data_IF_713357262995
#
_entry.id   IF_713357262995
#
_cell.length_a   1.000
_cell.length_b   1.000
_cell.length_c   1.000
_cell.angle_alpha   90.00
_cell.angle_beta   90.00
_cell.angle_gamma   90.00
#
_symmetry.space_group_name_H-M   'P 1'
#
loop_
_entity.id
_entity.type
_entity.pdbx_description
1 polymer ?
#
# COMPACT_ATOMS: atom_id res chain seq x y z
N UNK A 1 10.07 -6.49 -16.16
CA UNK A 1 9.97 -5.36 -15.87
C UNK A 1 10.54 -5.24 -14.41
N UNK A 2 10.62 -3.57 -13.79
CA UNK A 2 11.17 -4.09 -12.53
C UNK A 2 9.60 -3.69 -11.64
N UNK A 3 9.97 -4.38 -10.59
CA UNK A 3 8.73 -4.14 -9.63
C UNK A 3 9.04 -3.82 -8.15
N UNK A 4 8.28 -3.22 -7.57
CA UNK A 4 8.81 -2.86 -5.97
C UNK A 4 7.41 -2.84 -5.28
N UNK A 5 7.71 -3.20 -4.29
CA UNK A 5 6.86 -3.22 -2.82
C UNK A 5 7.06 -2.25 -1.78
N UNK A 6 6.21 -1.47 -1.25
CA UNK A 6 6.35 -0.71 -0.30
C UNK A 6 5.25 -0.83 0.69
N UNK A 7 5.97 -1.15 2.03
CA UNK A 7 5.17 -0.98 3.17
C UNK A 7 5.46 0.44 3.84
N UNK A 8 3.79 1.09 3.78
CA UNK A 8 4.08 2.34 4.07
C UNK A 8 3.63 2.75 5.29
N UNK A 9 4.59 3.71 6.14
CA UNK A 9 3.98 4.51 7.51
C UNK A 9 4.07 5.89 7.33
N UNK A 10 2.97 5.92 7.48
CA UNK A 10 2.67 7.96 8.00
C UNK A 10 3.09 7.91 9.52
N UNK A 11 3.99 7.05 10.06
CA UNK A 11 4.36 7.84 11.29
C UNK A 11 5.05 8.88 11.68
N UNK A 12 5.54 9.76 12.31
CA UNK A 12 6.95 10.55 12.86
C UNK A 12 8.03 10.58 12.53
N UNK A 13 8.48 8.60 12.18
CA UNK A 13 9.66 8.45 11.91
C UNK A 13 9.62 7.53 10.62
N UNK A 14 8.97 7.49 9.65
CA UNK A 14 8.95 6.96 8.69
C UNK A 14 10.02 6.57 8.00
N UNK A 15 11.66 7.18 8.12
CA UNK A 15 12.79 6.99 7.54
C UNK A 15 12.91 5.43 8.17
N UNK A 16 12.57 4.82 9.56
CA UNK A 16 12.62 3.28 10.04
C UNK A 16 11.61 2.83 9.61
N UNK A 17 10.20 3.29 9.50
CA UNK A 17 9.19 2.42 9.43
C UNK A 17 8.05 1.95 8.34
N UNK A 18 9.32 3.23 7.21
CA UNK A 18 8.73 2.77 5.59
C UNK A 18 9.74 2.07 5.17
N UNK A 19 9.68 0.76 4.41
CA UNK A 19 10.06 -0.50 3.79
C UNK A 19 9.98 -0.47 2.53
N UNK A 20 10.72 -0.66 1.54
CA UNK A 20 11.11 -0.80 0.03
C UNK A 20 11.73 -2.20 -0.23
N UNK A 21 11.25 -3.13 -0.53
CA UNK A 21 11.41 -4.14 -1.80
C UNK A 21 11.73 -3.66 -3.38
N UNK A 22 12.49 -3.98 -4.21
CA UNK A 22 13.27 -3.86 -5.37
C UNK A 22 13.44 -5.22 -5.94
N UNK A 23 12.57 -5.58 -7.19
CA UNK A 23 12.30 -7.04 -7.74
C UNK A 23 12.18 -6.52 -9.32
N UNK A 24 12.69 -7.83 -9.76
CA UNK A 24 12.31 -7.75 -11.02
C UNK A 24 11.48 -9.42 -11.70
N UNK A 25 10.15 -8.43 -12.35
CA UNK A 25 9.10 -9.48 -13.06
C UNK A 25 9.86 -10.31 -14.27
N UNK A 26 9.94 -11.29 -14.54
CA UNK A 26 10.45 -11.90 -16.04
C UNK A 26 9.52 -12.50 -16.63
N UNK A 27 8.62 -12.25 -17.19
CA UNK A 27 7.35 -13.46 -17.81
C UNK A 27 6.86 -13.75 -15.93
N UNK A 28 6.64 -14.78 -15.73
CA UNK A 28 5.74 -15.59 -14.76
C UNK A 28 6.63 -15.77 -13.12
N UNK A 29 7.98 -15.10 -13.18
CA UNK A 29 9.03 -14.73 -12.34
C UNK A 29 9.38 -13.71 -11.73
N UNK A 30 9.22 -13.65 -10.17
CA UNK A 30 9.64 -12.33 -9.76
C UNK A 30 11.09 -12.56 -8.81
N UNK A 31 12.18 -12.14 -8.79
CA UNK A 31 13.33 -12.04 -8.33
C UNK A 31 13.33 -10.92 -7.19
N UNK A 32 12.94 -10.96 -5.73
CA UNK A 32 13.33 -9.78 -5.21
C UNK A 32 14.32 -9.92 -4.53
N UNK A 33 15.28 -9.30 -5.02
CA UNK A 33 16.59 -8.82 -4.60
C UNK A 33 17.08 -7.66 -3.52
N UNK A 34 16.64 -6.74 -3.42
CA UNK A 34 16.67 -6.03 -2.03
C UNK A 34 15.40 -5.51 -1.22
N UNK A 35 15.74 -5.22 0.02
CA UNK A 35 15.11 -4.85 0.86
C UNK A 35 15.76 -4.30 2.10
N UNK A 36 15.16 -2.84 2.06
CA UNK A 36 15.63 -2.12 2.92
C UNK A 36 14.66 -0.47 3.83
N UNK A 37 14.98 -0.12 4.76
CA UNK A 37 14.03 0.79 5.41
C UNK A 37 14.48 2.32 4.30
N UNK A 38 13.66 2.84 4.55
CA UNK A 38 13.52 4.45 3.70
C UNK A 38 14.51 5.37 3.67
N UNK A 39 14.89 5.09 5.40
CA UNK A 39 16.73 5.84 5.84
C UNK A 39 17.45 5.42 4.90
N UNK A 40 17.76 4.24 4.78
CA UNK A 40 19.28 3.56 4.20
C UNK A 40 19.12 3.59 2.57
N UNK A 41 17.84 3.82 2.15
CA UNK A 41 17.51 3.50 0.42
C UNK A 41 17.24 5.49 -0.03
N UNK A 42 17.10 6.16 1.12
CA UNK A 42 16.76 7.54 0.39
C UNK A 42 18.03 8.69 1.68
N UNK A 43 18.65 7.56 2.45
CA UNK A 43 19.58 8.77 3.56
C UNK A 43 18.86 9.75 4.12
N UNK A 44 16.92 9.78 4.39
CA UNK A 44 16.58 10.69 5.16
C UNK A 44 15.57 9.92 6.47
N UNK A 45 15.59 10.49 7.44
CA UNK A 45 14.36 9.61 8.44
C UNK A 45 13.39 10.55 8.54
N UNK A 46 13.55 12.05 8.66
CA UNK A 46 12.31 12.88 8.68
C UNK A 46 11.26 12.49 7.40
N UNK A 47 10.00 12.84 7.69
CA UNK A 47 9.01 12.36 7.22
C UNK A 47 8.65 13.71 5.81
N UNK A 48 8.56 14.70 5.67
CA UNK A 48 8.89 15.18 4.48
C UNK A 48 9.85 14.99 3.66
N UNK A 49 11.23 14.37 3.86
CA UNK A 49 12.58 14.28 3.11
C UNK A 49 11.91 13.06 2.51
N UNK A 50 11.10 11.91 3.35
CA UNK A 50 11.33 10.80 2.93
C UNK A 50 9.96 10.44 1.93
N UNK A 51 9.37 11.14 1.78
CA UNK A 51 8.06 11.11 1.14
C UNK A 51 8.54 12.31 -0.08
N UNK A 52 9.22 13.18 -0.21
CA UNK A 52 9.53 13.79 -1.72
C UNK A 52 10.78 12.62 -2.48
N UNK A 53 11.59 11.97 -1.79
CA UNK A 53 12.49 11.01 -2.00
C UNK A 53 11.37 9.48 -2.54
N UNK A 54 10.29 9.33 -1.56
CA UNK A 54 9.90 8.07 -2.63
C UNK A 54 9.28 8.96 -3.74
N UNK A 55 8.40 9.82 -3.81
CA UNK A 55 7.60 10.74 -4.80
C UNK A 55 8.72 10.97 -5.91
N UNK A 56 9.82 11.15 -5.56
CA UNK A 56 11.27 11.59 -6.70
C UNK A 56 11.52 9.73 -7.51
N UNK A 57 11.37 8.59 -6.37
CA UNK A 57 11.36 7.92 -6.61
C UNK A 57 10.35 7.17 -8.17
N UNK A 58 8.97 6.69 -7.61
CA UNK A 58 7.78 7.10 -8.32
C UNK A 58 7.49 7.62 -9.65
N UNK A 59 8.45 8.71 -9.33
CA UNK A 59 8.18 10.02 -10.72
C UNK A 59 9.13 9.44 -11.83
N UNK A 60 10.46 8.85 -11.41
CA UNK A 60 11.64 8.62 -12.19
C UNK A 60 11.85 6.68 -12.54
N UNK A 61 11.55 5.94 -11.59
CA UNK A 61 11.87 4.77 -11.95
C UNK A 61 10.72 3.96 -12.72
N UNK A 62 10.78 3.61 -13.95
CA UNK A 62 9.53 2.70 -14.71
C UNK A 62 9.75 1.24 -13.84
N UNK A 63 8.43 0.70 -14.06
CA UNK A 63 8.10 -0.63 -13.59
C UNK A 63 6.61 -0.12 -12.65
N UNK A 64 6.47 -1.28 -11.87
CA UNK A 64 5.27 -1.25 -11.10
C UNK A 64 5.64 -1.13 -9.93
N UNK A 65 4.85 -0.53 -9.02
CA UNK A 65 4.88 -0.35 -7.73
C UNK A 65 3.67 -0.47 -6.69
N UNK A 66 3.74 -1.81 -5.72
CA UNK A 66 2.66 -1.86 -4.53
C UNK A 66 2.89 -1.00 -3.65
N UNK A 67 1.71 -0.32 -3.16
CA UNK A 67 2.21 0.76 -1.80
C UNK A 67 1.05 0.04 -0.82
N UNK A 68 1.07 -0.13 0.49
CA UNK A 68 0.59 -0.77 1.47
C UNK A 68 -0.38 0.83 2.07
N UNK A 69 -0.81 1.41 1.47
CA UNK A 69 -1.74 3.15 1.77
C UNK A 69 -2.87 2.82 0.79
N UNK A 70 -4.58 3.71 1.71
CA UNK A 70 -5.31 3.71 1.23
C UNK A 70 -5.19 4.56 0.13
N UNK A 71 -6.03 4.61 -1.44
CA UNK A 71 -5.71 5.05 -2.10
C UNK A 71 -7.04 6.33 -2.66
N UNK A 72 -8.11 5.87 -1.42
CA UNK A 72 -9.29 6.82 -1.42
C UNK A 72 -10.33 6.28 -0.13
N UNK A 73 -11.57 7.04 0.24
CA UNK A 73 -12.49 6.87 1.03
C UNK A 73 -13.68 6.49 0.55
N UNK A 74 -14.31 6.04 1.41
CA UNK A 74 -15.49 5.07 0.89
C UNK A 74 -16.73 6.50 0.28
N UNK A 75 -17.33 5.71 -0.51
CA UNK A 75 -18.11 6.70 -1.34
C UNK A 75 -19.17 7.24 -1.17
N UNK A 76 -19.36 6.61 -0.18
CA UNK A 76 -20.54 7.82 0.91
C UNK A 76 -19.54 9.07 1.77
N UNK A 77 -18.47 8.98 1.99
CA UNK A 77 -18.12 10.03 2.57
C UNK A 77 -17.64 11.59 1.39
N UNK A 78 -17.38 11.10 0.58
CA UNK A 78 -17.28 12.05 -0.74
C UNK A 78 -18.27 13.01 -0.92
N UNK A 79 -17.95 13.79 -1.61
CA UNK A 79 -19.31 15.40 -1.83
C UNK A 79 -19.70 14.60 -3.29
N UNK A 80 -20.93 15.51 -3.26
CA UNK A 80 -22.02 14.82 -4.22
C UNK A 80 -21.53 15.09 -5.29
N UNK A 81 -20.36 16.21 -5.49
CA UNK A 81 -19.55 16.68 -6.71
C UNK A 81 -18.53 16.08 -7.35
N UNK A 82 -18.18 14.58 -6.46
CA UNK A 82 -17.29 13.52 -7.17
C UNK A 82 -17.86 12.71 -7.72
N UNK A 83 -17.24 12.79 -9.12
CA UNK A 83 -17.93 11.72 -10.34
C UNK A 83 -17.36 10.61 -10.47
N UNK A 84 -15.75 10.54 -10.37
CA UNK A 84 -14.75 9.64 -10.43
C UNK A 84 -13.54 9.67 -9.31
N UNK A 85 -12.33 8.93 -9.74
CA UNK A 85 -11.76 8.73 -8.32
C UNK A 85 -10.56 9.76 -8.84
N UNK A 86 -10.36 10.38 -9.53
CA UNK A 86 -9.53 11.52 -9.68
C UNK A 86 -10.18 12.40 -9.02
N UNK A 87 -11.26 12.95 -9.13
CA UNK A 87 -11.94 13.68 -8.78
C UNK A 87 -11.99 13.84 -7.06
N UNK A 88 -12.31 12.27 -6.54
CA UNK A 88 -12.00 11.97 -5.31
C UNK A 88 -10.82 12.30 -4.28
N UNK A 89 -9.18 12.23 -5.20
CA UNK A 89 -8.33 12.17 -4.53
C UNK A 89 -7.86 14.14 -4.60
N UNK A 90 -8.41 14.87 -5.62
CA UNK A 90 -8.36 16.01 -5.83
C UNK A 90 -9.06 16.54 -4.70
N UNK A 91 -10.20 16.65 -4.59
CA UNK A 91 -10.60 16.55 -3.29
C UNK A 91 -10.44 16.68 -2.12
N UNK A 92 -9.91 15.26 -1.80
CA UNK A 92 -9.08 14.61 -0.19
C UNK A 92 -7.97 15.98 -0.55
N UNK A 93 -7.05 16.08 -1.24
CA UNK A 93 -6.14 16.92 -1.09
C UNK A 93 -6.41 18.19 -0.74
N UNK A 94 -7.37 18.89 -1.18
CA UNK A 94 -8.10 19.96 -0.64
C UNK A 94 -8.30 20.51 0.48
N UNK A 95 -9.34 19.59 0.48
CA UNK A 95 -10.58 19.00 1.83
C UNK A 95 -9.59 18.79 3.45
N UNK A 96 -8.36 18.43 3.09
CA UNK A 96 -7.49 17.93 4.34
C UNK A 96 -5.94 18.76 3.80
N UNK A 97 -6.09 20.05 3.32
CA UNK A 97 -4.97 20.81 3.17
C UNK A 97 -4.38 21.65 4.41
N UNK A 98 -3.63 21.30 4.93
CA UNK A 98 -2.98 22.08 6.19
C UNK A 98 -3.39 21.27 7.64
N UNK A 99 -4.40 20.42 7.16
CA UNK A 99 -5.20 19.37 8.73
C UNK A 99 -3.54 18.55 9.15
N UNK A 100 -3.97 18.34 10.34
CA UNK A 100 -3.19 16.91 10.69
C UNK A 100 -4.17 15.36 10.66
N UNK A 101 -3.71 14.24 10.80
CA UNK A 101 -4.26 13.13 10.80
C UNK A 101 -5.33 12.98 12.20
N UNK A 102 -5.44 13.45 12.84
CA UNK A 102 -6.44 13.47 14.10
C UNK A 102 -7.65 14.03 13.61
N UNK A 103 -7.16 15.46 12.91
CA UNK A 103 -8.01 17.01 12.62
C UNK A 103 -9.34 16.21 11.64
N UNK A 104 -8.20 15.36 10.43
CA UNK A 104 -8.58 14.37 9.36
C UNK A 104 -9.91 13.66 9.73
N UNK A 105 -9.22 12.41 10.48
CA UNK A 105 -10.47 11.37 11.04
C UNK A 105 -11.52 12.20 12.03
N UNK A 106 -11.73 13.10 12.61
CA UNK A 106 -12.64 13.50 13.64
C UNK A 106 -13.43 14.12 12.45
N UNK A 107 -13.12 14.53 11.46
CA UNK A 107 -13.89 15.25 10.63
C UNK A 107 -14.79 13.91 9.59
N UNK A 108 -13.93 13.48 9.02
CA UNK A 108 -14.37 11.78 8.46
C UNK A 108 -15.69 11.05 9.51
N UNK A 109 -15.05 11.11 10.51
CA UNK A 109 -15.77 10.25 11.43
C UNK A 109 -17.33 11.31 11.89
N UNK A 110 -17.07 12.63 11.86
CA UNK A 110 -18.49 13.54 12.13
C UNK A 110 -19.23 13.39 10.56
N UNK A 111 -18.85 13.11 9.32
CA UNK A 111 -19.07 12.83 8.28
C UNK A 111 -20.18 11.44 8.12
N UNK A 112 -19.65 10.89 8.67
CA UNK A 112 -19.78 9.05 9.14
C UNK A 112 -20.88 8.75 9.64
N UNK A 113 -20.59 10.16 10.90
CA UNK A 113 -22.54 9.78 11.91
C UNK A 113 -23.45 10.13 11.42
N UNK A 114 -23.36 11.26 10.33
CA UNK A 114 -24.75 11.60 9.50
C UNK A 114 -25.11 10.99 8.36
N UNK A 115 -24.69 9.58 8.11
CA UNK A 115 -25.20 8.47 7.00
C UNK A 115 -25.73 7.82 7.80
N UNK A 116 -27.17 7.23 7.22
CA UNK A 116 -27.58 6.43 7.63
C UNK A 116 -26.52 4.65 7.68
N UNK A 117 -26.75 4.08 9.16
CA UNK A 117 -25.95 2.92 9.13
C UNK A 117 -25.01 2.88 10.46
N UNK A 118 -24.91 1.50 10.92
CA UNK A 118 -23.95 1.78 11.87
C UNK A 118 -22.10 1.40 12.02
N UNK A 119 -22.20 2.31 12.65
CA UNK A 119 -20.52 2.61 13.17
C UNK A 119 -19.67 3.94 12.42
N UNK A 120 -18.71 4.37 12.83
CA UNK A 120 -18.06 5.75 12.27
C UNK A 120 -16.68 5.58 11.42
N UNK A 121 -16.54 4.17 11.25
CA UNK A 121 -15.72 4.41 10.52
C UNK A 121 -16.21 3.11 9.20
N UNK A 122 -16.30 3.76 8.26
CA UNK A 122 -17.10 2.89 7.21
C UNK A 122 -15.86 2.58 6.08
N UNK A 123 -16.19 1.65 5.36
CA UNK A 123 -15.34 0.55 4.81
C UNK A 123 -15.24 0.77 3.34
N UNK A 124 -14.73 0.95 2.14
CA UNK A 124 -14.98 0.67 0.74
C UNK A 124 -15.19 -0.55 0.21
N UNK A 125 -15.30 -0.75 -0.81
CA UNK A 125 -16.10 -2.11 -1.12
C UNK A 125 -14.45 -2.97 -1.32
N UNK A 126 -13.55 -2.77 -1.74
CA UNK A 126 -12.46 -3.47 -1.84
C UNK A 126 -12.13 -3.35 -0.67
N UNK A 127 -12.14 -2.51 0.43
CA UNK A 127 -11.74 -3.04 2.24
C UNK A 127 -12.53 -3.89 2.35
N UNK A 128 -13.65 -3.96 2.14
CA UNK A 128 -14.66 -5.43 2.80
C UNK A 128 -14.17 -6.49 2.09
N UNK A 129 -14.17 -6.54 0.79
CA UNK A 129 -13.50 -8.11 -0.03
C UNK A 129 -12.36 -8.87 0.54
N UNK A 130 -11.15 -7.61 0.88
CA UNK A 130 -9.95 -8.27 1.29
C UNK A 130 -9.81 -8.33 3.02
N UNK A 131 -11.03 -7.59 3.28
CA UNK A 131 -10.91 -7.84 4.93
C UNK A 131 -9.72 -6.84 5.60
N UNK A 132 -9.95 -5.48 4.65
CA UNK A 132 -8.97 -4.43 5.03
C UNK A 132 -9.90 -3.62 6.49
N UNK A 133 -9.16 -2.87 7.13
CA UNK A 133 -9.37 -1.70 7.92
C UNK A 133 -9.88 -0.59 6.72
N UNK A 134 -10.79 0.39 7.76
CA UNK A 134 -11.55 1.57 7.05
C UNK A 134 -10.21 2.68 6.91
N UNK A 135 -9.78 3.05 5.96
CA UNK A 135 -9.07 4.12 5.37
C UNK A 135 -8.82 5.00 6.48
N UNK A 136 -9.73 5.46 7.72
CA UNK A 136 -9.53 5.84 8.26
C UNK A 136 -9.79 6.06 9.97
N UNK A 137 -9.75 4.47 10.10
CA UNK A 137 -9.52 3.83 11.30
C UNK A 137 -8.50 4.16 12.31
N UNK A 138 -8.40 4.10 13.41
CA UNK A 138 -7.54 4.00 15.00
C UNK A 138 -5.89 3.65 13.79
N UNK A 139 -5.69 2.82 13.30
CA UNK A 139 -5.03 1.91 12.90
C UNK A 139 -4.54 2.92 11.46
N UNK A 140 -4.94 2.78 10.52
CA UNK A 140 -4.58 3.37 9.51
C UNK A 140 -4.69 5.29 8.91
N UNK A 141 -5.29 5.78 9.80
CA UNK A 141 -5.53 7.41 9.58
C UNK A 141 -4.46 8.27 9.63
N UNK A 142 -3.17 7.59 9.66
CA UNK A 142 -2.08 8.33 9.44
C UNK A 142 -1.48 8.35 7.99
N UNK A 143 -1.33 7.23 7.57
CA UNK A 143 -0.91 6.59 6.70
C UNK A 143 -1.98 6.96 5.35
N UNK A 144 -2.93 6.93 5.47
CA UNK A 144 -4.33 7.74 4.57
C UNK A 144 -3.89 8.97 4.39
N UNK A 145 -3.55 9.94 5.42
CA UNK A 145 -3.23 11.32 5.00
C UNK A 145 -2.11 11.45 4.45
N UNK A 146 -0.79 10.94 4.70
CA UNK A 146 -0.11 11.25 4.57
C UNK A 146 0.58 10.86 3.41
N UNK A 147 -0.10 9.72 3.10
CA UNK A 147 0.49 9.01 1.83
C UNK A 147 -0.78 9.23 0.47
N UNK A 148 -2.16 9.87 0.81
CA UNK A 148 -2.99 10.05 -0.38
C UNK A 148 -2.81 11.48 -0.50
N UNK A 149 -2.70 12.61 0.44
CA UNK A 149 -2.28 14.05 0.17
C UNK A 149 -0.84 14.35 -0.24
N UNK A 150 -0.18 13.88 0.28
CA UNK A 150 1.44 14.35 0.19
C UNK A 150 2.36 13.48 -0.88
N UNK A 151 1.90 12.38 -1.48
CA UNK A 151 2.60 11.35 -1.85
C UNK A 151 1.74 11.13 -3.58
N UNK A 152 0.88 10.42 -3.09
CA UNK A 152 -0.32 9.85 -4.82
C UNK A 152 -0.78 11.64 -4.90
N UNK A 153 -2.06 12.23 -4.37
CA UNK A 153 -2.83 12.80 -5.04
C UNK A 153 -1.45 14.24 -5.83
N UNK A 154 -0.31 14.42 -5.70
CA UNK A 154 0.47 15.45 -6.73
C UNK A 154 0.63 14.73 -7.68
N UNK A 155 1.30 13.06 -7.29
CA UNK A 155 1.65 12.14 -8.69
C UNK A 155 0.72 12.07 -9.13
N UNK A 156 -0.25 12.18 -9.11
CA UNK A 156 -2.35 12.28 -10.02
C UNK A 156 -1.79 13.08 -10.90
N UNK A 157 -2.00 14.05 -9.95
CA UNK A 157 -2.37 15.67 -10.78
C UNK A 157 -1.08 16.24 -11.93
N UNK A 158 0.38 15.60 -11.79
CA UNK A 158 0.91 15.72 -12.46
C UNK A 158 1.28 14.65 -13.91
N UNK A 159 0.25 14.14 -13.61
CA UNK A 159 0.11 12.62 -14.49
C UNK A 159 1.59 11.71 -14.45
N UNK A 160 2.06 11.84 -13.57
CA UNK A 160 3.74 11.31 -13.23
C UNK A 160 3.89 9.72 -12.79
N UNK A 161 2.43 8.91 -12.57
CA UNK A 161 2.42 7.72 -12.39
C UNK A 161 0.91 7.54 -13.08
N UNK A 162 0.88 6.19 -13.23
CA UNK A 162 -0.49 5.44 -13.59
C UNK A 162 -1.40 4.53 -12.82
N UNK A 163 -2.36 4.56 -12.54
CA UNK A 163 -3.18 4.33 -11.18
C UNK A 163 -4.28 3.14 -11.68
N UNK A 164 -4.05 1.71 -12.22
CA UNK A 164 -4.97 1.41 -12.80
C UNK A 164 -5.76 -0.03 -11.15
N UNK A 165 -7.33 0.15 -11.39
CA UNK A 165 -7.91 0.27 -12.66
C UNK A 165 -8.40 1.34 -12.80
N UNK A 166 -7.76 2.52 -12.03
CA UNK A 166 -9.02 3.98 -11.59
C UNK A 166 -8.50 5.02 -13.25
N UNK A 167 -7.04 4.27 -13.83
CA UNK A 167 -6.53 4.79 -14.76
C UNK A 167 -6.06 3.62 -15.35
N UNK A 168 -5.90 3.84 -17.03
CA UNK A 168 -5.22 2.90 -17.96
C UNK A 168 -3.61 3.04 -17.05
N UNK A 169 -3.24 1.62 -16.81
CA UNK A 169 -1.75 1.20 -16.64
C UNK A 169 -0.63 1.89 -17.60
N UNK A 170 0.58 2.05 -17.19
CA UNK A 170 1.59 3.25 -17.78
C UNK A 170 2.69 2.54 -17.48
N UNK A 171 3.86 3.03 -18.02
CA UNK A 171 5.29 2.98 -17.99
C UNK A 171 5.72 3.12 -16.57
N UNK A 172 5.22 3.87 -15.81
CA UNK A 172 5.12 4.18 -13.91
C UNK A 172 4.15 3.51 -13.59
N UNK A 173 3.28 2.07 -13.15
CA UNK A 173 2.52 2.44 -12.54
C UNK A 173 2.23 1.97 -10.98
N UNK A 174 1.66 2.74 -10.11
CA UNK A 174 1.28 2.46 -8.79
C UNK A 174 0.27 2.02 -8.44
N UNK A 175 0.22 0.73 -7.48
CA UNK A 175 -1.02 0.18 -7.21
C UNK A 175 -1.13 0.27 -5.66
N UNK A 176 -2.71 0.00 -4.98
CA UNK A 176 -3.01 0.39 -3.52
C UNK A 176 -2.38 -1.58 -3.37
N UNK A 177 -1.47 -1.94 -2.50
CA UNK A 177 -2.24 -3.37 -1.73
C UNK A 177 -2.48 -2.97 -0.89
N UNK A 178 -2.49 -4.30 0.03
CA UNK A 178 -2.92 -4.79 1.44
C UNK A 178 -2.23 -6.12 1.87
N UNK A 179 -0.70 -5.99 2.15
CA UNK A 179 -0.08 -7.36 2.47
C UNK A 179 -1.00 -8.04 3.40
N UNK A 180 -1.46 -7.83 4.73
CA UNK A 180 -2.37 -9.28 5.09
C UNK A 180 -3.59 -9.25 4.40
N UNK A 181 -3.89 -8.78 3.65
CA UNK A 181 -4.83 -9.21 2.51
C UNK A 181 -4.27 -10.15 1.23
N UNK A 182 -4.03 -10.34 0.88
CA UNK A 182 -2.40 -10.85 0.12
C UNK A 182 -2.60 -12.09 0.38
N UNK A 183 -1.94 -12.40 2.41
CA UNK A 183 -1.49 -13.18 2.94
C UNK A 183 -2.74 -14.45 3.49
N UNK A 184 -3.90 -13.49 3.20
CA UNK A 184 -4.69 -14.28 3.41
C UNK A 184 -5.40 -15.38 2.18
N UNK A 185 -4.68 -14.23 1.03
CA UNK A 185 -5.23 -14.98 -0.27
C UNK A 185 -4.64 -15.92 -1.06
N UNK A 186 -3.11 -16.30 0.00
CA UNK A 186 -2.47 -17.41 -0.62
C UNK A 186 -2.44 -17.96 0.57
N UNK A 187 -3.31 -18.11 1.71
CA UNK A 187 -4.02 -19.14 2.68
C UNK A 187 -2.56 -19.10 3.38
N UNK A 188 -1.87 -18.24 3.95
CA UNK A 188 -0.41 -18.38 4.68
C UNK A 188 -0.91 -17.75 6.30
N UNK A 189 0.19 -17.77 7.17
CA UNK A 189 -0.12 -16.85 8.09
C UNK A 189 -0.30 -15.17 7.82
N UNK A 190 -1.38 -14.81 8.63
CA UNK A 190 -1.36 -13.24 8.06
C UNK A 190 -1.97 -12.37 9.93
N UNK A 191 -1.77 -12.82 11.04
CA UNK A 191 -1.33 -12.93 12.09
C UNK A 191 -0.57 -12.68 13.02
N UNK A 192 -0.31 -11.83 13.92
CA UNK A 192 0.91 -12.34 15.24
C UNK A 192 2.24 -12.23 14.95
N UNK A 193 2.78 -12.21 13.21
CA UNK A 193 4.23 -12.14 12.45
C UNK A 193 5.04 -10.85 13.15
N UNK A 194 3.96 -9.64 13.17
CA UNK A 194 4.23 -8.52 13.42
C UNK A 194 4.95 -8.08 15.32
N UNK A 195 5.53 -9.69 15.88
CA UNK A 195 5.91 -9.46 17.28
C UNK A 195 7.39 -9.72 17.51
N UNK A 196 8.22 -9.24 18.32
CA UNK A 196 9.86 -9.24 18.67
C UNK A 196 9.64 -10.83 19.66
N UNK A 197 9.33 -12.01 18.89
CA UNK A 197 9.20 -13.42 19.70
C UNK A 197 9.99 -14.15 18.71
N UNK A 198 10.56 -15.06 19.15
CA UNK A 198 11.07 -16.45 17.96
C UNK A 198 9.53 -17.25 17.65
N UNK A 199 8.65 -16.79 17.95
CA UNK A 199 7.33 -17.50 16.73
C UNK A 199 7.47 -16.64 15.92
N UNK A 200 7.06 -15.27 16.28
CA UNK A 200 7.01 -14.57 15.17
C UNK A 200 7.94 -13.89 13.92
N UNK A 201 9.35 -14.57 14.71
CA UNK A 201 10.29 -14.50 13.70
C UNK A 201 10.19 -15.96 12.95
N UNK A 202 9.71 -17.12 12.70
CA UNK A 202 9.24 -18.71 12.61
C UNK A 202 8.34 -18.12 11.56
N UNK A 203 6.73 -17.35 12.04
CA UNK A 203 5.82 -17.11 11.17
C UNK A 203 6.13 -16.52 10.35
N UNK A 204 7.30 -15.38 10.31
CA UNK A 204 7.69 -14.44 8.86
C UNK A 204 8.94 -15.75 8.10
N UNK A 205 9.61 -16.63 8.32
CA UNK A 205 10.01 -17.46 7.68
C UNK A 205 9.20 -18.50 6.89
N UNK A 206 7.89 -19.08 7.42
CA UNK A 206 6.64 -19.79 7.28
C UNK A 206 6.40 -18.68 5.96
N UNK A 207 5.83 -17.44 6.25
CA UNK A 207 5.17 -16.51 5.23
C UNK A 207 6.51 -16.31 3.87
N UNK A 208 7.70 -15.94 3.88
CA UNK A 208 8.44 -16.36 3.09
C UNK A 208 8.66 -17.73 2.26
N UNK A 209 8.40 -18.77 2.71
CA UNK A 209 8.49 -19.77 2.27
C UNK A 209 6.91 -19.97 1.21
N UNK A 210 5.90 -19.84 1.75
CA UNK A 210 4.53 -19.77 1.05
C UNK A 210 4.88 -18.92 0.03
N UNK A 211 5.44 -17.76 0.06
CA UNK A 211 5.46 -16.71 -1.03
C UNK A 211 5.99 -17.54 -2.35
N UNK A 212 7.00 -18.27 -2.08
CA UNK A 212 7.88 -18.56 -3.26
C UNK A 212 7.04 -20.21 -3.65
N UNK A 213 6.34 -20.93 -2.82
CA UNK A 213 5.11 -22.11 -3.16
C UNK A 213 4.45 -21.80 -3.67
N UNK A 214 3.85 -20.10 -3.37
CA UNK A 214 2.58 -19.98 -4.40
C UNK A 214 2.36 -20.27 -5.73
N UNK A 215 1.10 -20.59 -6.26
CA UNK A 215 0.70 -20.98 -7.45
C UNK A 215 0.59 -19.73 -8.20
N UNK A 216 1.14 -19.46 -9.37
CA UNK A 216 0.40 -18.23 -10.60
C UNK A 216 1.60 -17.56 -10.05
N UNK A 217 2.88 -17.54 -9.97
CA UNK A 217 3.74 -16.73 -9.92
C UNK A 217 5.14 -17.22 -9.40
N UNK A 218 6.39 -17.88 -10.31
CA UNK A 218 7.55 -18.18 -9.19
C UNK A 218 8.11 -16.99 -8.79
N UNK A 219 7.80 -16.95 -7.38
CA UNK A 219 8.47 -15.88 -6.61
C UNK A 219 10.15 -16.63 -6.42
N UNK A 220 11.62 -15.89 -6.15
CA UNK A 220 12.12 -15.63 -5.58
C UNK A 220 12.48 -14.75 -4.74
N UNK A 221 12.94 -14.82 -3.57
CA UNK A 221 13.55 -14.62 -2.26
C UNK A 221 14.88 -14.10 -1.87
N UNK A 222 15.87 -13.35 -2.16
CA UNK A 222 17.53 -13.56 -2.19
C UNK A 222 17.62 -13.59 -0.53
N UNK A 223 18.56 -14.36 -0.52
CA UNK A 223 19.28 -14.83 0.86
C UNK A 223 19.08 -13.47 2.13
N UNK A 224 19.51 -12.44 1.23
CA UNK A 224 20.02 -11.02 2.33
C UNK A 224 18.41 -10.13 2.57
N UNK A 225 17.63 -10.72 1.55
CA UNK A 225 16.31 -10.23 1.62
C UNK A 225 15.40 -10.90 2.79
N UNK A 226 15.63 -12.14 2.82
CA UNK A 226 14.99 -13.37 3.77
C UNK A 226 15.79 -13.19 4.97
N UNK A 227 16.76 -12.67 5.36
CA UNK A 227 17.54 -12.53 7.05
C UNK A 227 17.00 -10.95 7.26
N UNK A 228 16.85 -9.77 6.43
CA UNK A 228 16.26 -8.83 6.59
C UNK A 228 14.90 -8.72 7.25
N UNK A 229 14.25 -9.54 6.08
CA UNK A 229 12.57 -10.21 6.50
C UNK A 229 12.42 -10.61 8.09
N UNK A 230 12.90 -11.62 8.04
CA UNK A 230 12.91 -12.41 9.46
C UNK A 230 13.32 -11.73 10.96
N UNK A 231 14.50 -11.08 10.47
CA UNK A 231 15.01 -10.06 11.56
C UNK A 231 14.10 -9.13 12.04
N UNK A 232 13.47 -8.41 11.32
CA UNK A 232 12.83 -7.32 11.33
C UNK A 232 11.35 -7.20 12.12
N UNK A 233 11.43 -7.00 13.54
CA UNK A 233 10.42 -7.23 14.65
C UNK A 233 8.87 -6.62 14.52
N UNK A 234 9.28 -5.69 13.70
CA UNK A 234 7.74 -4.78 12.78
C UNK A 234 7.26 -6.02 11.73
N UNK A 235 8.01 -6.57 11.34
CA UNK A 235 7.26 -7.43 10.21
C UNK A 235 7.21 -6.31 9.09
N UNK A 236 7.85 -5.22 9.28
CA UNK A 236 7.48 -4.27 7.80
C UNK A 236 8.86 -4.41 6.57
N UNK A 237 9.53 -4.81 7.02
CA UNK A 237 10.44 -5.28 5.68
C UNK A 237 9.71 -6.76 5.32
N UNK A 238 8.80 -7.50 5.84
CA UNK A 238 8.25 -8.80 4.87
C UNK A 238 7.36 -7.96 4.71
N UNK A 239 6.34 -7.27 4.88
CA UNK A 239 5.22 -6.56 3.93
C UNK A 239 5.60 -5.28 3.28
N UNK A 240 6.74 -5.24 2.82
CA UNK A 240 7.46 -4.83 1.25
C UNK A 240 7.47 -6.01 0.73
N UNK A 241 8.36 -6.88 1.20
CA UNK A 241 8.00 -8.07 0.12
C UNK A 241 6.64 -8.77 -0.64
N UNK A 242 5.75 -8.96 0.40
CA UNK A 242 4.58 -9.17 0.11
C UNK A 242 3.69 -8.28 -0.83
N UNK A 243 3.73 -6.81 -0.69
CA UNK A 243 3.60 -5.87 -1.19
C UNK A 243 4.32 -5.83 -2.84
N UNK A 244 5.61 -5.77 -2.52
CA UNK A 244 6.17 -6.19 -4.13
C UNK A 244 5.31 -7.60 -5.07
N UNK A 245 5.04 -9.01 -3.88
CA UNK A 245 4.35 -9.63 -4.91
C UNK A 245 3.10 -9.83 -5.44
N UNK A 246 2.37 -8.89 -4.56
CA UNK A 246 1.00 -8.50 -5.14
C UNK A 246 1.09 -7.54 -5.97
N UNK A 247 2.02 -6.55 -6.29
CA UNK A 247 1.96 -5.90 -7.59
C UNK A 247 2.52 -6.73 -8.29
N UNK A 248 3.47 -7.82 -8.59
CA UNK A 248 3.46 -8.99 -9.55
C UNK A 248 2.62 -9.48 -10.29
N UNK A 249 1.76 -9.81 -9.11
CA UNK A 249 0.66 -10.81 -9.73
C UNK A 249 -0.42 -9.97 -10.28
N UNK A 250 -0.21 -8.79 -9.99
CA UNK A 250 -1.19 -7.67 -10.53
C UNK A 250 -0.62 -7.25 -12.12
N UNK A 251 0.22 -6.79 -12.18
CA UNK A 251 1.01 -7.42 -13.64
C UNK A 251 1.18 -8.26 -14.43
N UNK A 252 0.93 -9.49 -14.18
CA UNK A 252 1.17 -10.46 -14.65
C UNK A 252 -0.34 -11.08 -15.11
N UNK A 253 -1.52 -10.39 -14.17
CA UNK A 253 -2.92 -10.47 -14.56
C UNK A 253 -3.34 -9.12 -15.63
N UNK A 254 -2.20 -8.58 -16.29
CA UNK A 254 -2.68 -7.42 -16.74
C UNK A 254 -3.48 -6.28 -15.92
N UNK A 255 -3.25 -6.10 -14.46
CA UNK A 255 -3.81 -4.98 -13.77
C UNK A 255 -5.70 -5.63 -13.82
N UNK A 256 -5.62 -7.10 -14.03
CA UNK A 256 -7.37 -7.16 -13.85
C UNK A 256 -7.41 -6.86 -11.82
N UNK A 257 -8.72 -6.12 -11.62
CA UNK A 257 -9.41 -6.39 -10.83
C UNK A 257 -9.66 -7.46 -10.09
N UNK A 258 -8.77 -7.58 -8.44
CA UNK A 258 -9.14 -9.24 -7.89
C UNK A 258 -10.70 -9.07 -7.37
N UNK A 259 -11.15 -8.12 -7.37
CA UNK A 259 -12.65 -7.94 -6.79
C UNK A 259 -13.24 -6.63 -7.05
N UNK A 260 -15.07 -6.76 -6.70
CA UNK A 260 -15.34 -5.55 -7.57
C UNK A 260 -15.09 -4.29 -6.67
N UNK A 261 -14.86 -3.25 -7.42
CA UNK A 261 -14.84 -2.03 -6.99
C UNK A 261 -15.59 -0.93 -7.26
N UNK A 262 -15.72 0.80 -6.58
CA UNK A 262 -16.64 1.48 -6.93
C UNK A 262 -15.20 2.65 -7.58
N UNK A 263 -16.07 3.28 -8.99
CA UNK A 263 -14.77 3.99 -9.65
C UNK A 263 -14.03 5.13 -8.95
N UNK A 264 -14.82 5.36 -7.80
CA UNK A 264 -14.65 6.65 -6.90
C UNK A 264 -14.00 6.01 -5.60
N UNK A 265 -13.79 4.74 -5.25
CA UNK A 265 -13.19 4.53 -3.91
C UNK A 265 -11.41 4.20 -3.71
N UNK A 266 -10.85 3.96 -5.11
CA UNK A 266 -10.01 2.99 -5.08
C UNK A 266 -9.76 1.77 -4.91
N UNK A 267 -8.86 1.20 -5.39
CA UNK A 267 -8.82 -0.60 -5.41
C UNK A 267 -7.87 -1.49 -5.08
N UNK A 268 -7.72 -2.44 -4.10
CA UNK A 268 -6.66 -2.93 -3.03
C UNK A 268 -6.22 -4.48 -4.47
N UNK A 269 -5.39 -4.56 -4.65
CA UNK A 269 -4.78 -5.51 -5.17
C UNK A 269 -4.06 -6.46 -4.09
N UNK A 270 -4.16 -7.93 -4.20
CA UNK A 270 -4.13 -8.91 -3.36
C UNK A 270 -3.66 -10.22 -4.23
#
# INVERSE_FOLDING_TARGET
MDVRGVDFSGSAAPGRDVWLADGRLDGDRLEVTACRPAAEAFGATARSPVLSALGDALRNRPGTTGLDVSFGLPAALLPAAVDDWGDAVAWFRAEFDGADADGMRETLKDRAREREGDGVELKRRTDRAVRANSPYSFITYYQTLYGLRELLAPLVADGAVSVPPMQPAGERTVLEVYPAGTLRRLETVDEGYKEPTDEAAAARAEILAALETASGLEVAVAEPVRERAVADDGGDALDSVVAAVAAARAAAREFEPPTPFDPREGCIYV
#
